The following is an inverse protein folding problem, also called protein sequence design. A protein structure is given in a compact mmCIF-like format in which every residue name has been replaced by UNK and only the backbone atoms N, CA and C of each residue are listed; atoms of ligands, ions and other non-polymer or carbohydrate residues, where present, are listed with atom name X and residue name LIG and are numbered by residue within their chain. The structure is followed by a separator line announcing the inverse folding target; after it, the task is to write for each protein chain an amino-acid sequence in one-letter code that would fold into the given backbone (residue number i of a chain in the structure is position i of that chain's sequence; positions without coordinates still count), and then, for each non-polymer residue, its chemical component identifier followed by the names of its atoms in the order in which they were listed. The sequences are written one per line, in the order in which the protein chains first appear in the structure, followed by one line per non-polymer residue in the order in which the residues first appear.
data_IF_184467035928
#
_entry.id   IF_184467035928
#
_cell.length_a   1.000
_cell.length_b   1.000
_cell.length_c   1.000
_cell.angle_alpha   90.00
_cell.angle_beta   90.00
_cell.angle_gamma   90.00
#
_symmetry.space_group_name_H-M   'P 1'
#
loop_
_entity.id
_entity.type
_entity.pdbx_description
1 polymer ?
#
# COMPACT_ATOMS: atom_id res chain seq x y z
N UNK A 1 11.34 8.55 16.17
CA UNK A 1 11.09 9.57 14.79
C UNK A 1 9.89 9.88 15.06
N UNK A 2 9.08 11.08 14.97
CA UNK A 2 7.69 11.25 14.95
C UNK A 2 7.11 11.48 13.43
N UNK A 3 6.52 10.85 13.17
CA UNK A 3 5.38 10.75 11.86
C UNK A 3 4.53 12.23 12.07
N UNK A 4 4.37 12.33 10.90
CA UNK A 4 3.39 13.97 10.13
C UNK A 4 2.26 12.99 9.89
N UNK A 5 1.02 14.13 10.36
CA UNK A 5 -0.16 13.89 9.74
C UNK A 5 -0.29 13.10 8.68
N UNK A 6 0.18 13.65 7.69
CA UNK A 6 0.32 13.38 6.30
C UNK A 6 0.56 11.50 6.07
N UNK A 7 2.05 11.11 6.82
CA UNK A 7 2.45 10.07 6.85
C UNK A 7 1.81 9.05 7.51
N UNK A 8 1.03 9.44 8.51
CA UNK A 8 -0.13 8.70 9.26
C UNK A 8 -1.26 8.15 8.53
N UNK A 9 -2.03 9.20 7.56
CA UNK A 9 -2.80 8.84 6.36
C UNK A 9 -2.23 7.98 5.72
N UNK A 10 -1.10 8.27 4.98
CA UNK A 10 -0.32 7.52 4.13
C UNK A 10 -0.21 6.09 4.55
N UNK A 11 -0.12 5.80 5.57
CA UNK A 11 -0.24 4.50 6.77
C UNK A 11 -1.07 3.89 6.43
N UNK A 12 -2.30 4.55 7.18
CA UNK A 12 -3.60 4.00 7.02
C UNK A 12 -4.05 3.94 5.73
N UNK A 13 -3.75 4.55 4.67
CA UNK A 13 -3.95 3.99 3.30
C UNK A 13 -3.60 3.04 2.59
N UNK A 14 -2.23 2.61 3.23
CA UNK A 14 -1.05 1.48 2.84
C UNK A 14 -2.28 -0.09 3.84
N UNK A 15 -3.10 0.10 5.01
CA UNK A 15 -3.48 -0.84 5.61
C UNK A 15 -4.57 -0.86 4.78
N UNK A 16 -5.84 0.21 4.00
CA UNK A 16 -6.43 -0.13 3.51
C UNK A 16 -6.48 -0.64 2.18
N UNK A 17 -5.50 -0.60 1.26
CA UNK A 17 -4.95 -1.16 0.02
C UNK A 17 -4.89 -2.74 0.76
N UNK A 18 -4.45 -3.04 1.46
CA UNK A 18 -4.21 -4.43 1.63
C UNK A 18 -5.40 -4.86 2.09
N UNK A 19 -6.28 -4.44 2.84
CA UNK A 19 -7.87 -4.95 2.54
C UNK A 19 -8.69 -5.19 1.68
N UNK A 20 -8.69 -4.03 0.60
CA UNK A 20 -9.12 -4.17 -0.91
C UNK A 20 -8.34 -5.19 -1.66
N UNK A 21 -6.96 -5.74 -2.21
CA UNK A 21 -6.34 -6.31 -2.55
C UNK A 21 -6.62 -8.15 -1.99
N UNK A 22 -6.61 -8.17 -0.50
CA UNK A 22 -6.78 -9.48 0.06
C UNK A 22 -8.63 -9.85 -0.24
N UNK A 23 -9.47 -8.56 -0.38
CA UNK A 23 -11.01 -8.72 -1.10
C UNK A 23 -10.93 -9.30 -2.34
N UNK A 24 -10.38 -8.46 -3.43
CA UNK A 24 -9.81 -8.75 -4.90
C UNK A 24 -9.41 -10.06 -4.98
N UNK A 25 -8.21 -10.51 -3.94
CA UNK A 25 -7.73 -11.86 -4.51
C UNK A 25 -8.93 -12.96 -3.71
N UNK A 26 -9.58 -12.69 -2.71
CA UNK A 26 -10.85 -13.98 -2.69
C UNK A 26 -12.07 -14.18 -3.40
N UNK A 27 -12.40 -12.82 -4.18
CA UNK A 27 -12.92 -12.76 -5.12
C UNK A 27 -12.97 -13.72 -6.32
N UNK A 28 -11.47 -14.08 -6.92
CA UNK A 28 -10.82 -14.39 -7.88
C UNK A 28 -10.82 -13.72 -8.69
N UNK A 29 -10.37 -12.20 -8.93
CA UNK A 29 -10.10 -11.10 -9.38
C UNK A 29 -9.00 -10.93 -9.99
N UNK A 30 -8.02 -11.44 -8.64
CA UNK A 30 -6.44 -11.43 -8.42
C UNK A 30 -6.22 -12.92 -8.41
N UNK A 31 -5.97 -13.76 -9.80
CA UNK A 31 -5.40 -14.99 -9.66
C UNK A 31 -4.06 -15.00 -8.92
N UNK A 32 -3.69 -16.54 -8.08
CA UNK A 32 -2.57 -16.49 -7.55
C UNK A 32 -1.32 -17.36 -9.25
N UNK A 33 -1.79 -16.96 -10.35
CA UNK A 33 -1.60 -17.73 -11.52
C UNK A 33 -0.04 -16.51 -11.90
N UNK A 34 1.12 -16.82 -10.90
CA UNK A 34 2.27 -16.11 -11.25
C UNK A 34 2.90 -15.40 -11.55
N UNK A 35 2.26 -14.61 -12.41
CA UNK A 35 2.98 -13.48 -13.20
C UNK A 35 2.84 -11.94 -11.87
N UNK A 36 2.10 -11.89 -11.12
CA UNK A 36 1.47 -10.68 -10.17
C UNK A 36 0.97 -11.08 -8.67
N UNK A 37 2.24 -11.59 -7.78
CA UNK A 37 1.59 -11.35 -6.63
C UNK A 37 0.66 -10.05 -6.18
N UNK A 38 -0.20 -10.89 -4.92
CA UNK A 38 -0.97 -9.71 -4.61
C UNK A 38 -0.16 -8.30 -3.65
N UNK A 39 0.81 -8.74 -3.16
CA UNK A 39 1.18 -7.81 -2.36
C UNK A 39 2.00 -6.82 -3.43
N UNK A 40 2.50 -6.94 -4.42
CA UNK A 40 3.30 -6.26 -5.95
C UNK A 40 1.64 -5.26 -6.12
N UNK A 41 0.87 -5.45 -6.19
CA UNK A 41 -0.62 -4.45 -6.39
C UNK A 41 -0.75 -3.55 -4.81
N UNK A 42 -0.38 -3.76 -3.61
CA UNK A 42 -0.14 -3.15 -2.69
C UNK A 42 0.94 -2.17 -2.92
N UNK A 43 1.89 -2.58 -3.19
CA UNK A 43 3.23 -1.48 -3.25
C UNK A 43 2.90 -0.88 -4.91
N UNK A 44 2.30 -1.20 -5.41
CA UNK A 44 1.74 -0.26 -7.00
C UNK A 44 0.79 0.74 -6.23
N UNK A 45 -0.42 0.32 -5.70
CA UNK A 45 -1.15 0.81 -4.58
C UNK A 45 -0.58 2.35 -3.82
N UNK A 46 0.14 1.90 -3.51
CA UNK A 46 1.22 2.80 -2.60
C UNK A 46 1.70 3.85 -3.08
N UNK A 47 2.79 3.16 -4.31
CA UNK A 47 3.35 4.53 -5.70
C UNK A 47 2.17 5.17 -6.36
N UNK A 48 1.49 4.78 -6.69
CA UNK A 48 0.18 5.54 -7.31
C UNK A 48 -0.29 6.80 -6.45
N UNK A 49 -0.48 6.21 -5.32
CA UNK A 49 -1.31 7.31 -3.92
C UNK A 49 0.04 7.86 -3.81
N UNK A 50 1.18 7.76 -3.85
CA UNK A 50 1.92 8.76 -2.99
C UNK A 50 2.24 9.81 -5.00
N UNK A 51 2.66 9.65 -5.45
CA UNK A 51 2.25 10.25 -7.35
C UNK A 51 1.15 11.08 -7.62
N UNK A 52 -0.06 10.40 -7.20
CA UNK A 52 -1.24 11.05 -7.03
C UNK A 52 -0.84 12.67 -6.42
N UNK A 53 -1.01 11.89 -4.96
CA UNK A 53 -0.34 12.99 -4.23
C UNK A 53 0.37 14.53 -4.50
N UNK A 54 1.45 13.92 -5.10
CA UNK A 54 2.27 14.51 -5.53
C UNK A 54 2.41 15.46 -6.28
N UNK A 55 1.36 14.81 -7.14
CA UNK A 55 0.99 15.66 -8.74
C UNK A 55 -0.07 16.64 -7.91
N UNK A 56 -0.95 16.18 -7.19
CA UNK A 56 -2.09 17.54 -6.54
C UNK A 56 -1.77 18.38 -5.71
N UNK A 57 -0.27 18.33 -5.30
CA UNK A 57 -0.11 19.40 -4.43
C UNK A 57 1.04 19.78 -5.15
N UNK A 58 1.39 19.55 -6.09
CA UNK A 58 2.40 20.00 -7.03
C UNK A 58 4.39 19.95 -6.19
N UNK A 59 4.21 18.52 -5.59
CA UNK A 59 5.05 18.36 -4.74
C UNK A 59 5.88 17.21 -5.06
N UNK A 60 7.50 17.21 -5.05
CA UNK A 60 8.56 16.11 -5.85
C UNK A 60 8.06 14.62 -5.03
N UNK A 61 7.84 14.12 -5.68
CA UNK A 61 8.15 12.79 -5.40
C UNK A 61 9.03 12.55 -3.67
N UNK A 62 8.91 12.03 -2.19
CA UNK A 62 9.82 12.10 -1.87
C UNK A 62 9.98 12.87 -0.87
N UNK A 63 9.13 14.04 -1.41
CA UNK A 63 9.05 15.24 -0.29
C UNK A 63 8.33 15.15 0.94
N UNK A 64 7.16 14.43 0.59
CA UNK A 64 5.88 14.57 1.57
C UNK A 64 5.84 13.61 2.42
N UNK A 65 5.92 12.57 1.96
CA UNK A 65 6.27 11.03 2.97
C UNK A 65 7.61 10.47 2.82
N UNK A 66 8.38 10.22 4.07
CA UNK A 66 9.55 10.03 4.17
C UNK A 66 9.85 8.11 3.92
N UNK A 67 11.02 8.36 3.61
CA UNK A 67 11.12 6.54 3.42
C UNK A 67 10.77 5.73 4.87
N UNK A 68 11.10 5.81 6.22
CA UNK A 68 10.27 5.38 7.04
C UNK A 68 8.85 5.51 7.35
N UNK A 69 8.33 5.94 6.65
CA UNK A 69 6.65 6.44 6.51
C UNK A 69 6.21 5.35 5.37
N UNK A 70 6.73 5.33 4.11
CA UNK A 70 7.04 4.50 3.02
C UNK A 70 6.95 2.74 3.51
N UNK A 71 7.66 2.29 4.12
CA UNK A 71 8.35 1.25 4.59
C UNK A 71 7.27 1.02 5.39
N UNK A 72 7.08 1.84 6.32
CA UNK A 72 5.82 1.05 7.62
C UNK A 72 4.44 1.09 6.38
N UNK A 73 4.26 1.75 5.61
CA UNK A 73 2.88 2.01 4.94
C UNK A 73 2.95 0.37 4.54
N UNK A 74 4.14 0.07 3.68
CA UNK A 74 4.11 -0.87 2.99
C UNK A 74 3.92 -2.37 4.05
N UNK A 75 4.77 -2.40 4.50
CA UNK A 75 4.82 -3.54 5.70
C UNK A 75 3.02 -3.49 6.77
N UNK A 76 2.61 -2.51 6.83
CA UNK A 76 1.33 -2.53 7.16
C UNK A 76 0.32 -3.26 6.30
N UNK A 77 0.43 -2.52 5.00
CA UNK A 77 -0.60 -3.02 4.38
C UNK A 77 -0.76 -4.66 3.43
N UNK A 78 0.77 -4.95 3.39
CA UNK A 78 1.29 -5.98 3.14
C UNK A 78 0.72 -7.43 4.39
N UNK A 79 0.95 -6.71 5.97
CA UNK A 79 0.56 -7.33 6.75
C UNK A 79 -1.24 -7.70 6.80
N UNK A 80 -1.78 -6.69 6.45
CA UNK A 80 -3.02 -6.58 6.42
C UNK A 80 -3.69 -7.84 5.47
N UNK A 81 -3.06 -7.75 4.40
CA UNK A 81 -3.26 -8.30 3.65
C UNK A 81 -2.82 -10.28 3.55
N UNK A 82 -2.10 -10.23 4.69
CA UNK A 82 -1.32 -11.56 5.07
C UNK A 82 -2.24 -12.24 5.76
N UNK A 83 -2.80 -11.55 7.05
CA UNK A 83 -3.56 -11.38 7.92
C UNK A 83 -4.88 -12.12 7.11
N UNK A 84 -5.24 -11.08 6.22
CA UNK A 84 -7.33 -11.51 5.39
C UNK A 84 -6.75 -12.32 4.61
N UNK A 85 -5.71 -13.03 4.06
CA UNK A 85 -5.95 -13.82 2.67
C UNK A 85 -5.26 -15.46 3.64
N UNK A 86 -4.97 -15.46 5.02
CA UNK A 86 -3.99 -16.32 5.72
C UNK A 86 -2.38 -16.71 4.74
N UNK A 87 -2.26 -15.75 4.44
CA UNK A 87 -0.72 -15.85 3.70
C UNK A 87 -0.55 -14.70 2.71
N UNK A 88 0.56 -14.56 1.88
CA UNK A 88 0.61 -13.83 0.97
C UNK A 88 0.69 -14.53 -0.49
N UNK A 89 0.16 -15.70 -0.19
CA UNK A 89 -0.14 -16.69 -2.02
C UNK A 89 -1.73 -16.39 -1.77
#
# INVERSE_FOLDING_TARGET
MRFTRVEFVFIALGAALGAIVAFAAKAGWVGASSALPPFVLVLLGLGLAELGVGLATKSSPGSLIGMPARMLAFVVGVGVLALLNGGLG
#
